data_IF_367472097333
#
_entry.id   IF_367472097333
#
_cell.length_a   1.000
_cell.length_b   1.000
_cell.length_c   1.000
_cell.angle_alpha   90.00
_cell.angle_beta   90.00
_cell.angle_gamma   90.00
#
_symmetry.space_group_name_H-M   'P 1'
#
loop_
_entity.id
_entity.type
_entity.pdbx_description
1 polymer ?
#
# COMPACT_ATOMS: atom_id res chain seq x y z
N UNK A 1 -53.44 -3.91 -53.90
CA UNK A 1 -52.93 -4.13 -52.76
C UNK A 1 -52.19 -5.47 -52.97
N UNK A 2 -52.14 -6.02 -54.55
CA UNK A 2 -51.26 -7.35 -54.54
C UNK A 2 -49.93 -6.81 -54.43
N UNK A 3 -49.63 -5.98 -54.71
CA UNK A 3 -47.29 -5.37 -55.16
C UNK A 3 -47.12 -5.25 -53.55
N UNK A 4 -47.94 -4.37 -52.31
CA UNK A 4 -46.99 -3.91 -51.45
C UNK A 4 -46.40 -5.16 -50.51
N UNK A 5 -47.71 -6.65 -50.38
CA UNK A 5 -47.46 -7.23 -49.78
C UNK A 5 -46.06 -8.48 -50.29
N UNK A 6 -45.63 -8.34 -51.30
CA UNK A 6 -44.72 -8.97 -51.89
C UNK A 6 -43.33 -8.16 -51.88
N UNK A 7 -43.04 -6.86 -51.41
CA UNK A 7 -42.00 -6.51 -50.92
C UNK A 7 -41.82 -6.32 -49.94
N UNK A 8 -42.69 -6.55 -49.07
CA UNK A 8 -42.47 -6.62 -47.69
C UNK A 8 -42.35 -7.59 -47.18
N UNK A 9 -42.49 -9.67 -47.79
CA UNK A 9 -42.15 -10.35 -47.93
C UNK A 9 -40.85 -10.35 -48.35
N UNK A 10 -40.19 -9.89 -49.09
CA UNK A 10 -38.96 -10.25 -49.60
C UNK A 10 -37.68 -8.94 -48.93
N UNK A 11 -38.34 -7.67 -48.28
CA UNK A 11 -37.75 -7.05 -47.06
C UNK A 11 -37.41 -8.24 -45.98
N UNK A 12 -38.44 -8.81 -45.73
CA UNK A 12 -38.81 -9.71 -44.55
C UNK A 12 -37.70 -11.39 -44.54
N UNK A 13 -37.18 -11.32 -45.76
CA UNK A 13 -36.92 -13.28 -46.39
C UNK A 13 -35.23 -12.39 -46.05
N UNK A 14 -35.08 -11.38 -46.82
CA UNK A 14 -33.28 -10.46 -46.33
C UNK A 14 -32.97 -10.13 -44.97
N UNK A 15 -33.62 -9.88 -44.38
CA UNK A 15 -33.48 -9.36 -42.88
C UNK A 15 -33.26 -10.19 -42.29
N UNK A 16 -33.74 -11.75 -42.45
CA UNK A 16 -33.58 -13.21 -41.88
C UNK A 16 -32.14 -13.16 -42.44
N UNK A 17 -32.23 -12.95 -43.60
CA UNK A 17 -30.57 -13.99 -44.10
C UNK A 17 -29.29 -13.14 -43.43
N UNK A 18 -29.69 -11.99 -43.51
CA UNK A 18 -28.68 -10.47 -43.04
C UNK A 18 -28.55 -11.01 -41.04
N UNK A 19 -29.76 -11.11 -40.35
CA UNK A 19 -29.80 -11.39 -39.39
C UNK A 19 -28.91 -13.01 -39.08
N UNK A 20 -28.59 -13.90 -39.65
CA UNK A 20 -28.36 -15.34 -39.88
C UNK A 20 -27.12 -15.82 -40.26
N UNK A 21 -26.72 -14.15 -40.96
CA UNK A 21 -24.74 -14.28 -41.15
C UNK A 21 -24.55 -13.89 -40.70
N UNK A 22 -24.26 -12.49 -39.98
CA UNK A 22 -24.37 -12.50 -38.88
C UNK A 22 -23.82 -13.35 -37.27
N UNK A 23 -25.09 -13.78 -37.33
CA UNK A 23 -25.13 -15.24 -36.54
C UNK A 23 -23.78 -15.73 -36.26
N UNK A 24 -23.97 -16.18 -37.35
CA UNK A 24 -22.42 -17.14 -38.02
C UNK A 24 -21.43 -17.03 -38.00
N UNK A 25 -21.03 -15.69 -38.22
CA UNK A 25 -19.80 -14.60 -38.36
C UNK A 25 -19.31 -14.38 -36.64
N UNK A 26 -20.13 -14.30 -35.53
CA UNK A 26 -19.91 -13.66 -34.38
C UNK A 26 -19.27 -14.85 -33.65
N UNK A 27 -19.46 -16.36 -33.80
CA UNK A 27 -19.20 -18.14 -33.10
C UNK A 27 -17.97 -18.28 -34.02
N UNK A 28 -17.71 -17.63 -34.83
CA UNK A 28 -15.89 -18.11 -35.21
C UNK A 28 -15.04 -17.43 -35.07
N UNK A 29 -15.13 -16.21 -33.98
CA UNK A 29 -13.73 -14.84 -34.02
C UNK A 29 -13.77 -15.33 -32.86
N UNK A 30 -14.46 -15.99 -31.87
CA UNK A 30 -14.28 -16.01 -30.30
C UNK A 30 -13.20 -17.41 -29.81
N UNK A 31 -12.91 -18.39 -30.72
CA UNK A 31 -12.44 -19.55 -30.00
C UNK A 31 -10.85 -19.79 -30.53
N UNK A 32 -10.26 -18.01 -31.26
CA UNK A 32 -9.00 -18.11 -30.81
C UNK A 32 -8.35 -17.01 -30.09
N UNK A 33 -9.34 -16.31 -29.84
CA UNK A 33 -8.04 -15.43 -29.20
C UNK A 33 -8.58 -15.60 -27.30
N UNK A 34 -9.18 -16.45 -26.72
CA UNK A 34 -9.36 -17.09 -25.90
C UNK A 34 -7.79 -17.94 -25.22
N UNK A 35 -7.83 -18.45 -26.39
CA UNK A 35 -6.62 -20.14 -25.63
C UNK A 35 -5.23 -18.38 -26.02
N UNK A 36 -5.17 -17.90 -26.66
CA UNK A 36 -3.67 -17.21 -26.55
C UNK A 36 -3.84 -16.11 -24.97
N UNK A 37 -4.60 -15.83 -24.39
CA UNK A 37 -5.01 -14.76 -23.24
C UNK A 37 -4.69 -16.19 -21.97
N UNK A 38 -5.37 -17.38 -22.38
CA UNK A 38 -5.34 -18.64 -21.13
C UNK A 38 -3.36 -19.06 -21.10
N UNK A 39 -3.41 -19.22 -22.14
CA UNK A 39 -1.77 -19.71 -22.31
C UNK A 39 -0.85 -18.06 -21.97
N UNK A 40 -0.97 -17.02 -21.53
CA UNK A 40 -0.24 -15.70 -21.43
C UNK A 40 -0.16 -15.81 -19.77
N UNK A 41 -1.31 -16.16 -19.11
CA UNK A 41 -0.85 -16.34 -17.54
C UNK A 41 -0.72 -17.76 -17.05
N UNK A 42 -0.60 -18.64 -17.50
CA UNK A 42 -0.03 -20.15 -16.75
C UNK A 42 1.24 -19.89 -16.58
N UNK A 43 1.54 -19.61 -15.39
CA UNK A 43 2.61 -19.91 -14.29
C UNK A 43 3.29 -20.86 -14.54
N UNK A 44 3.58 -21.95 -15.40
CA UNK A 44 4.06 -22.87 -15.41
C UNK A 44 5.87 -22.63 -14.31
N UNK A 45 5.70 -23.33 -13.32
CA UNK A 45 6.96 -23.48 -12.67
C UNK A 45 7.98 -24.30 -13.20
N UNK A 46 7.70 -24.57 -14.02
CA UNK A 46 8.70 -25.64 -15.32
C UNK A 46 9.29 -24.60 -16.11
N UNK A 47 9.40 -23.29 -16.55
CA UNK A 47 9.65 -22.00 -17.18
C UNK A 47 11.14 -22.11 -18.07
N UNK A 48 11.32 -22.94 -18.25
CA UNK A 48 13.14 -23.16 -18.96
C UNK A 48 12.85 -23.34 -20.33
N UNK A 49 11.60 -24.15 -21.08
CA UNK A 49 11.67 -25.14 -22.21
C UNK A 49 10.67 -24.06 -23.63
N UNK A 50 10.44 -22.79 -22.73
CA UNK A 50 9.57 -21.96 -23.84
C UNK A 50 9.90 -20.55 -24.62
N UNK A 51 11.36 -20.26 -24.40
CA UNK A 51 11.52 -19.01 -25.04
C UNK A 51 13.61 -19.72 -25.17
N UNK A 52 13.48 -20.99 -25.93
CA UNK A 52 15.13 -20.76 -26.08
C UNK A 52 15.70 -20.29 -27.19
N UNK A 53 14.88 -19.64 -27.95
CA UNK A 53 15.81 -18.75 -29.23
C UNK A 53 15.37 -17.37 -29.42
N UNK A 54 14.99 -16.71 -27.90
CA UNK A 54 14.48 -15.03 -28.08
C UNK A 54 15.80 -15.18 -26.55
N UNK A 55 16.94 -13.79 -27.39
CA UNK A 55 17.86 -13.28 -26.45
C UNK A 55 17.03 -12.27 -25.22
N UNK A 56 17.04 -13.28 -24.16
CA UNK A 56 16.13 -12.36 -22.86
C UNK A 56 17.28 -12.12 -22.23
N UNK A 57 17.07 -10.42 -22.76
CA UNK A 57 18.06 -9.29 -21.68
C UNK A 57 16.58 -9.79 -20.85
N UNK A 58 16.49 -9.63 -19.62
CA UNK A 58 15.84 -10.11 -18.50
C UNK A 58 15.68 -8.47 -18.19
N UNK A 59 14.84 -7.60 -18.75
CA UNK A 59 14.21 -6.89 -17.68
C UNK A 59 13.25 -7.75 -17.30
N UNK A 60 13.41 -7.56 -15.39
CA UNK A 60 12.55 -8.11 -14.25
C UNK A 60 11.06 -7.58 -14.64
N UNK A 61 10.32 -8.22 -15.27
CA UNK A 61 8.83 -7.92 -15.44
C UNK A 61 8.30 -7.62 -14.19
N UNK A 62 7.38 -6.20 -14.43
CA UNK A 62 6.73 -5.61 -13.28
C UNK A 62 6.20 -6.62 -11.68
N UNK A 63 6.17 -7.54 -12.16
CA UNK A 63 5.89 -8.66 -11.63
C UNK A 63 6.33 -9.80 -10.98
N UNK A 64 7.72 -9.65 -11.22
CA UNK A 64 8.78 -11.17 -10.95
C UNK A 64 8.84 -11.13 -9.31
N UNK A 65 8.98 -10.15 -8.92
CA UNK A 65 8.74 -10.24 -7.16
C UNK A 65 7.60 -9.93 -6.83
N UNK A 66 6.35 -9.51 -6.92
CA UNK A 66 5.44 -9.22 -6.13
C UNK A 66 4.16 -10.29 -5.89
N UNK A 67 4.20 -10.87 -4.69
CA UNK A 67 3.76 -11.71 -3.98
C UNK A 67 1.73 -11.47 -4.25
N UNK A 68 1.14 -12.72 -5.11
CA UNK A 68 -0.06 -12.47 -5.60
C UNK A 68 -0.63 -13.30 -4.47
N UNK A 69 -1.87 -12.74 -3.90
CA UNK A 69 -2.70 -13.87 -3.26
C UNK A 69 -4.59 -13.24 -3.87
N UNK A 70 -4.71 -14.78 -4.36
CA UNK A 70 -6.02 -14.51 -4.80
C UNK A 70 -7.46 -14.40 -4.00
N UNK A 71 -8.16 -14.44 -4.32
CA UNK A 71 -9.88 -13.43 -3.82
C UNK A 71 -9.95 -14.91 -3.52
N UNK A 72 -9.76 -16.04 -3.07
CA UNK A 72 -10.06 -17.34 -2.79
C UNK A 72 -8.90 -18.07 -1.64
N UNK A 73 -8.63 -17.11 -1.59
CA UNK A 73 -6.88 -17.51 -0.57
C UNK A 73 -7.44 -18.24 0.68
N UNK A 74 -6.77 -19.44 1.45
CA UNK A 74 -7.50 -19.75 2.57
C UNK A 74 -5.85 -19.15 3.62
N UNK A 75 -7.01 -18.99 4.37
CA UNK A 75 -6.06 -18.68 5.79
C UNK A 75 -5.02 -19.62 5.79
N UNK A 76 -3.62 -19.52 6.49
CA UNK A 76 -2.38 -20.16 6.82
C UNK A 76 -3.31 -20.85 8.19
N UNK A 77 -2.37 -22.52 8.56
CA UNK A 77 -2.18 -22.94 9.38
C UNK A 77 -2.17 -21.98 10.77
N UNK A 78 -2.52 -22.27 11.70
CA UNK A 78 -1.97 -21.20 13.16
C UNK A 78 -3.54 -19.60 12.98
N UNK A 79 -3.78 -19.37 11.96
CA UNK A 79 -4.09 -17.69 11.71
C UNK A 79 -4.86 -17.72 12.98
N UNK A 80 -5.71 -18.61 13.56
CA UNK A 80 -6.66 -18.63 14.64
C UNK A 80 -5.89 -18.03 15.60
N UNK A 81 -4.65 -18.43 15.63
CA UNK A 81 -3.42 -17.56 16.77
C UNK A 81 -3.50 -16.07 17.04
N UNK A 82 -3.81 -15.55 15.82
CA UNK A 82 -3.64 -14.48 15.30
C UNK A 82 -4.89 -13.47 15.66
N UNK A 83 -4.36 -12.88 16.55
CA UNK A 83 -5.83 -11.77 17.19
C UNK A 83 -6.70 -10.64 16.20
N UNK A 84 -5.59 -10.38 14.98
CA UNK A 84 -6.16 -9.29 14.23
C UNK A 84 -6.89 -10.02 13.28
N UNK A 85 -7.99 -9.03 12.65
CA UNK A 85 -8.63 -9.73 11.94
C UNK A 85 -8.46 -9.77 10.34
N UNK A 86 -7.15 -9.19 9.93
CA UNK A 86 -6.35 -9.54 8.97
C UNK A 86 -5.33 -9.08 9.14
N UNK A 87 -4.14 -9.96 8.42
CA UNK A 87 -2.91 -10.45 8.68
C UNK A 87 -1.93 -10.90 7.28
N UNK A 88 -1.20 -10.20 7.29
CA UNK A 88 0.06 -10.40 5.83
C UNK A 88 1.83 -10.76 6.15
N UNK A 89 2.23 -11.35 5.96
CA UNK A 89 3.80 -11.75 6.28
C UNK A 89 3.80 -12.39 4.32
N UNK A 90 5.19 -11.35 4.09
CA UNK A 90 5.52 -11.51 2.62
C UNK A 90 6.82 -11.41 2.53
N UNK A 91 7.75 -12.27 2.23
CA UNK A 91 9.01 -12.32 1.49
C UNK A 91 8.86 -11.00 0.48
N UNK A 92 9.78 -10.24 0.73
CA UNK A 92 9.88 -9.18 -0.37
C UNK A 92 10.89 -9.59 -1.51
N UNK A 93 11.82 -10.21 -1.63
CA UNK A 93 12.71 -11.06 -2.33
C UNK A 93 12.02 -11.88 -3.35
N UNK A 94 11.59 -12.77 -2.45
CA UNK A 94 10.73 -14.25 -3.55
C UNK A 94 9.21 -14.02 -4.40
N UNK A 95 8.53 -13.01 -3.79
CA UNK A 95 7.32 -12.90 -3.66
C UNK A 95 6.30 -13.96 -3.01
N UNK A 96 7.21 -14.69 -2.00
CA UNK A 96 6.46 -15.63 -1.55
C UNK A 96 5.58 -15.11 -0.03
N UNK A 97 4.37 -15.67 0.29
CA UNK A 97 3.55 -15.51 1.12
C UNK A 97 3.60 -16.40 2.37
N UNK A 98 4.13 -16.23 3.20
CA UNK A 98 4.65 -17.18 4.61
C UNK A 98 3.35 -17.01 5.19
N UNK A 99 2.86 -16.28 5.52
CA UNK A 99 1.83 -16.25 6.25
C UNK A 99 0.35 -15.50 6.03
N UNK A 100 -0.79 -15.37 5.90
CA UNK A 100 -2.03 -15.01 5.18
C UNK A 100 -3.19 -14.99 6.40
N UNK A 101 -3.85 -14.32 6.53
CA UNK A 101 -5.27 -14.48 7.13
C UNK A 101 -6.16 -13.41 6.96
N UNK A 102 -7.39 -13.66 6.39
CA UNK A 102 -8.37 -12.95 5.65
C UNK A 102 -7.81 -11.34 4.86
N UNK A 103 -6.55 -12.14 3.74
CA UNK A 103 -5.95 -10.64 3.08
C UNK A 103 -6.52 -9.87 2.77
N UNK A 104 -7.74 -9.92 2.36
CA UNK A 104 -8.70 -9.23 0.90
C UNK A 104 -10.27 -8.75 2.13
N UNK A 105 -10.23 -9.10 3.35
CA UNK A 105 -10.97 -8.64 4.33
C UNK A 105 -11.02 -6.81 3.86
N UNK A 106 -11.90 -5.78 3.70
CA UNK A 106 -12.23 -5.10 3.82
C UNK A 106 -12.05 -4.74 4.83
N UNK A 107 -10.99 -3.34 5.58
CA UNK A 107 -10.88 -2.77 6.99
C UNK A 107 -10.66 -1.05 6.68
N UNK A 108 -10.83 -0.48 8.27
CA UNK A 108 -10.50 1.08 8.02
C UNK A 108 -8.69 1.03 8.46
N UNK A 109 -8.08 1.74 7.23
CA UNK A 109 -7.04 1.97 7.42
C UNK A 109 -6.02 2.33 8.50
N UNK A 110 -7.16 3.50 8.90
CA UNK A 110 -6.52 4.13 9.98
C UNK A 110 -5.15 5.05 9.48
N UNK A 111 -4.41 5.62 10.54
CA UNK A 111 -3.15 6.17 10.11
C UNK A 111 -2.08 5.78 9.10
N UNK A 112 -2.03 3.83 8.78
CA UNK A 112 -1.68 3.08 7.98
C UNK A 112 -1.90 3.64 6.50
N UNK A 113 -3.17 4.49 6.38
CA UNK A 113 -2.94 5.61 5.23
C UNK A 113 -2.01 6.59 4.83
N UNK A 114 -1.25 7.05 5.74
CA UNK A 114 0.27 8.00 5.74
C UNK A 114 0.99 7.54 4.63
N UNK A 115 1.61 5.81 4.79
CA UNK A 115 1.99 5.36 3.42
C UNK A 115 1.80 5.45 1.97
N UNK A 116 0.75 5.59 1.68
CA UNK A 116 0.08 6.13 0.55
C UNK A 116 0.35 7.79 0.01
N UNK A 117 -0.24 8.45 1.17
CA UNK A 117 0.22 9.76 1.31
C UNK A 117 1.68 10.32 0.81
N UNK A 118 2.34 9.36 1.71
CA UNK A 118 4.40 9.63 2.04
C UNK A 118 4.86 9.44 0.35
N UNK A 119 3.95 7.70 -0.18
CA UNK A 119 4.65 7.20 -1.33
C UNK A 119 4.32 8.49 -2.24
N UNK A 120 3.04 8.72 -2.82
CA UNK A 120 2.80 10.01 -3.79
C UNK A 120 3.73 11.35 -3.49
N UNK A 121 3.33 11.96 -2.44
CA UNK A 121 4.82 12.81 -1.83
C UNK A 121 6.14 12.74 -2.39
N UNK A 122 6.56 11.31 -2.26
CA UNK A 122 8.19 11.38 -2.68
C UNK A 122 8.06 11.09 -3.69
N UNK A 123 6.82 10.51 -4.78
CA UNK A 123 7.15 9.80 -6.29
C UNK A 123 6.79 11.29 -7.08
N UNK A 124 6.36 11.90 -6.77
CA UNK A 124 5.46 13.14 -7.36
C UNK A 124 5.47 14.27 -7.10
N UNK A 125 5.93 15.06 -5.74
CA UNK A 125 6.46 16.20 -5.02
C UNK A 125 7.89 16.61 -5.33
N UNK A 126 8.12 17.73 -4.69
CA UNK A 126 9.48 18.15 -4.69
C UNK A 126 10.32 18.22 -3.00
N UNK A 127 11.10 17.10 -3.02
CA UNK A 127 11.65 16.91 -1.56
C UNK A 127 12.69 17.96 -1.53
N UNK A 128 12.74 19.10 -2.27
CA UNK A 128 13.87 20.27 -1.24
C UNK A 128 12.80 21.70 -1.59
N UNK A 129 11.58 20.84 -1.71
CA UNK A 129 10.74 22.40 -1.39
C UNK A 129 9.93 22.52 -0.46
N UNK A 130 9.27 24.26 -0.23
CA UNK A 130 8.86 24.46 0.99
C UNK A 130 7.19 24.64 0.46
N UNK A 131 6.65 24.12 1.33
CA UNK A 131 4.96 24.45 1.27
C UNK A 131 4.43 25.55 2.07
N UNK A 132 3.62 26.26 2.08
CA UNK A 132 3.11 27.30 2.40
C UNK A 132 1.93 26.51 2.96
N UNK A 133 1.44 26.89 4.04
CA UNK A 133 0.33 26.09 4.77
C UNK A 133 -1.04 26.36 4.29
N UNK A 134 -2.50 26.24 3.80
CA UNK A 134 -3.50 26.59 4.07
C UNK A 134 -4.46 26.33 4.80
N UNK A 135 -5.83 26.12 4.46
CA UNK A 135 -6.53 25.29 5.31
C UNK A 135 -6.71 24.28 5.87
N UNK A 136 -6.38 23.33 5.05
CA UNK A 136 -5.62 22.14 4.81
C UNK A 136 -5.44 21.31 6.69
N UNK A 137 -5.00 21.98 7.35
CA UNK A 137 -4.88 21.90 8.97
C UNK A 137 -5.81 22.40 9.90
N UNK A 138 -6.70 22.59 9.22
CA UNK A 138 -7.69 22.75 10.08
C UNK A 138 -8.30 21.57 10.04
N UNK A 139 -8.23 20.58 11.20
CA UNK A 139 -9.02 19.13 11.30
C UNK A 139 -9.92 19.26 12.59
N UNK A 140 -11.51 19.09 12.30
CA UNK A 140 -12.20 19.27 13.60
C UNK A 140 -12.65 18.43 14.13
N UNK A 141 -12.01 17.07 14.31
CA UNK A 141 -11.80 15.86 14.95
C UNK A 141 -11.24 15.84 16.23
N UNK A 142 -11.67 16.03 17.33
CA UNK A 142 -10.70 15.93 18.90
C UNK A 142 -10.21 14.75 18.96
N UNK A 143 -9.29 14.97 19.66
CA UNK A 143 -8.13 13.64 20.29
C UNK A 143 -7.40 13.00 19.18
N UNK A 144 -7.04 13.70 18.28
CA UNK A 144 -6.43 13.32 17.00
C UNK A 144 -4.95 13.93 17.32
N UNK A 145 -3.86 13.53 16.49
CA UNK A 145 -2.88 13.76 16.33
C UNK A 145 -2.30 14.88 15.44
N UNK A 146 -1.48 15.23 16.28
CA UNK A 146 -1.02 16.95 15.00
C UNK A 146 0.14 17.44 15.55
N UNK A 147 0.65 17.62 14.48
CA UNK A 147 2.21 18.56 14.31
C UNK A 147 2.10 19.62 15.40
N UNK A 148 1.11 20.34 15.11
CA UNK A 148 0.66 21.93 15.80
C UNK A 148 0.91 22.57 14.24
N UNK A 149 0.84 22.05 12.53
CA UNK A 149 1.40 23.64 11.93
C UNK A 149 0.14 24.45 11.71
N UNK A 150 0.09 25.15 11.30
CA UNK A 150 -0.97 26.85 11.26
C UNK A 150 -0.75 27.15 9.58
N UNK A 151 -1.68 27.31 9.55
CA UNK A 151 -2.15 28.35 8.04
C UNK A 151 -1.22 29.39 8.41
N UNK A 152 -0.45 29.43 7.30
CA UNK A 152 0.57 30.25 6.78
C UNK A 152 2.44 30.39 6.90
N UNK A 153 2.16 28.90 7.90
CA UNK A 153 3.45 28.62 8.41
C UNK A 153 4.06 28.22 7.06
N UNK A 154 5.32 27.83 6.66
CA UNK A 154 6.29 27.42 5.89
C UNK A 154 6.97 26.45 6.25
N UNK A 155 6.41 25.59 5.64
CA UNK A 155 7.19 23.76 6.04
C UNK A 155 8.05 22.75 4.73
N UNK A 156 9.48 22.38 5.06
CA UNK A 156 9.50 21.92 4.52
C UNK A 156 8.98 20.56 4.22
N UNK A 157 9.75 19.93 3.28
CA UNK A 157 8.92 18.72 2.86
C UNK A 157 9.86 17.50 3.97
N UNK A 158 11.00 17.38 4.35
CA UNK A 158 11.25 16.90 5.65
C UNK A 158 10.80 16.88 6.91
N UNK A 159 10.30 18.11 7.23
CA UNK A 159 9.47 18.17 8.18
C UNK A 159 7.98 17.57 8.23
N UNK A 160 7.30 17.79 6.78
CA UNK A 160 5.94 17.02 6.64
C UNK A 160 6.15 15.60 6.91
N UNK A 161 7.00 15.18 5.93
CA UNK A 161 6.82 13.48 5.74
C UNK A 161 7.32 13.12 7.63
N UNK A 162 8.28 13.68 7.95
CA UNK A 162 8.43 12.98 9.38
C UNK A 162 7.44 13.26 10.43
N UNK A 163 6.79 14.16 10.01
CA UNK A 163 5.74 14.37 11.03
C UNK A 163 4.50 13.53 10.13
N UNK A 164 4.17 13.24 9.34
CA UNK A 164 3.76 12.22 9.34
C UNK A 164 3.54 10.98 9.51
N UNK A 165 4.64 10.21 9.42
CA UNK A 165 5.48 9.25 9.36
C UNK A 165 5.07 8.51 10.71
N UNK A 166 6.64 9.51 11.59
CA UNK A 166 6.53 9.32 13.25
C UNK A 166 6.04 9.49 14.08
N UNK A 167 5.68 10.76 14.15
CA UNK A 167 4.46 11.78 14.81
C UNK A 167 3.12 11.40 14.76
N UNK A 168 3.20 10.69 13.32
CA UNK A 168 1.44 10.63 12.80
C UNK A 168 0.87 11.30 12.78
N UNK A 169 1.43 12.97 12.53
CA UNK A 169 0.16 14.08 12.42
C UNK A 169 -0.89 14.29 11.22
N UNK A 170 -2.11 14.53 12.06
CA UNK A 170 -2.86 14.34 10.90
C UNK A 170 -2.91 15.78 9.80
N UNK A 171 -2.52 17.13 10.58
CA UNK A 171 -1.68 17.92 9.65
C UNK A 171 -0.76 17.83 8.78
N UNK A 172 0.32 17.34 9.56
CA UNK A 172 1.73 16.92 8.52
C UNK A 172 1.18 16.16 7.75
N UNK A 173 0.26 15.11 7.55
CA UNK A 173 -0.21 14.62 6.59
C UNK A 173 -0.98 14.95 5.52
N UNK A 174 -2.15 15.87 5.71
CA UNK A 174 -2.57 16.94 4.81
C UNK A 174 -1.61 17.78 4.18
N UNK A 175 -0.56 18.14 4.69
CA UNK A 175 0.57 19.32 4.47
C UNK A 175 1.20 18.44 3.01
N UNK A 176 1.55 16.90 3.63
CA UNK A 176 2.58 16.32 3.24
C UNK A 176 1.59 15.80 1.37
N UNK A 177 0.23 15.85 1.21
CA UNK A 177 -0.33 15.41 -0.07
C UNK A 177 -0.29 16.61 -0.62
N UNK A 178 -0.03 17.57 -0.43
CA UNK A 178 -0.16 18.91 -1.09
C UNK A 178 1.34 19.14 -1.96
N UNK A 179 2.41 18.45 -1.55
CA UNK A 179 3.48 18.70 -2.25
C UNK A 179 3.32 18.06 -3.57
N UNK A 180 2.13 16.96 -3.52
CA UNK A 180 1.86 15.86 -5.10
C UNK A 180 0.94 17.12 -5.73
N UNK A 181 0.42 17.59 -4.97
CA UNK A 181 -1.07 18.07 -5.64
C UNK A 181 -1.23 19.35 -5.08
N UNK A 182 -2.05 20.39 -6.13
CA UNK A 182 -2.43 21.47 -5.74
C UNK A 182 -3.05 21.98 -4.49
N UNK A 183 -4.23 20.78 -4.93
CA UNK A 183 -5.27 20.93 -4.00
C UNK A 183 -5.72 19.16 -3.22
N UNK A 184 -6.69 19.48 -2.34
CA UNK A 184 -6.83 18.37 -1.27
C UNK A 184 -7.40 17.31 -2.70
N UNK A 185 -8.01 17.91 -3.19
CA UNK A 185 -9.55 16.79 -3.86
C UNK A 185 -8.23 15.92 -4.64
N UNK A 186 -7.41 17.11 -6.01
CA UNK A 186 -6.19 16.39 -6.67
C UNK A 186 -5.41 15.60 -6.15
N UNK A 187 -5.22 15.71 -4.44
CA UNK A 187 -4.02 14.64 -3.41
C UNK A 187 -4.82 13.63 -3.47
N UNK A 188 -6.12 13.32 -3.20
CA UNK A 188 -7.03 12.07 -2.88
C UNK A 188 -6.90 11.50 -4.48
N UNK A 189 -7.40 12.19 -5.18
CA UNK A 189 -7.80 11.41 -6.81
C UNK A 189 -6.37 11.03 -6.79
N UNK A 190 -5.04 11.66 -6.64
CA UNK A 190 -4.15 10.95 -7.00
C UNK A 190 -3.81 9.52 -6.21
N UNK A 191 -4.07 9.81 -4.76
CA UNK A 191 -3.82 8.29 -3.91
C UNK A 191 -4.39 6.99 -4.84
N UNK A 192 -5.90 7.69 -5.26
CA UNK A 192 -6.85 6.16 -5.40
C UNK A 192 -6.16 5.73 -7.02
N UNK A 193 -5.24 6.62 -8.00
CA UNK A 193 -5.03 6.40 -8.83
C UNK A 193 -3.59 5.82 -8.92
N UNK A 194 -2.73 5.98 -7.85
CA UNK A 194 -1.68 5.27 -7.59
C UNK A 194 -1.91 4.21 -7.04
N UNK A 195 -2.71 3.86 -6.08
CA UNK A 195 -3.26 2.47 -5.26
C UNK A 195 -3.74 1.77 -6.70
N UNK A 196 -4.69 1.57 -7.43
CA UNK A 196 -5.11 1.02 -8.54
C UNK A 196 -3.91 0.73 -9.05
N UNK A 197 -2.96 1.81 -9.80
CA UNK A 197 -1.97 1.70 -10.48
C UNK A 197 -1.16 0.32 -9.84
N UNK A 198 -0.91 0.29 -8.79
CA UNK A 198 -0.19 -0.94 -7.99
C UNK A 198 -0.92 -2.00 -8.16
N UNK A 199 -1.91 -2.05 -8.01
CA UNK A 199 -2.65 -3.19 -8.00
C UNK A 199 -3.86 -3.30 -6.60
N UNK A 200 -3.93 -2.33 -6.14
CA UNK A 200 -4.22 -2.32 -4.97
C UNK A 200 -6.20 -1.66 -5.16
N UNK A 201 -6.45 -2.76 -6.00
CA UNK A 201 -8.03 -2.26 -6.41
C UNK A 201 -9.43 -2.57 -5.21
N UNK A 202 -8.69 -3.19 -4.23
CA UNK A 202 -9.98 -3.15 -3.26
C UNK A 202 -10.34 -2.10 -2.13
N UNK A 203 -9.45 -1.06 -2.66
CA UNK A 203 -9.06 0.60 -1.26
C UNK A 203 -10.07 1.14 -2.00
N UNK A 204 -10.22 2.49 -1.11
CA UNK A 204 -10.69 3.37 -1.41
C UNK A 204 -10.43 4.56 -0.16
N UNK A 205 -9.23 5.46 -0.71
CA UNK A 205 -8.99 6.53 0.39
C UNK A 205 -9.70 8.03 -0.58
N UNK A 206 -10.05 8.56 1.16
CA UNK A 206 -11.28 9.80 0.72
C UNK A 206 -10.04 10.91 1.27
N UNK A 207 -9.49 10.69 2.51
CA UNK A 207 -8.31 11.87 2.65
C UNK A 207 -6.77 11.26 2.91
N UNK A 208 -6.14 11.84 3.08
CA UNK A 208 -4.88 11.31 3.20
C UNK A 208 -4.14 11.32 4.73
N UNK A 209 -5.02 11.37 5.52
CA UNK A 209 -4.67 11.42 7.22
C UNK A 209 -4.97 10.21 7.55
N UNK A 210 -6.07 9.55 7.08
CA UNK A 210 -6.79 7.89 7.73
C UNK A 210 -7.93 8.07 8.45
N UNK A 211 -8.26 9.75 9.48
CA UNK A 211 -9.38 9.67 10.01
C UNK A 211 -11.02 9.10 9.31
N UNK A 212 -11.85 9.25 10.19
CA UNK A 212 -12.69 7.62 9.83
C UNK A 212 -13.54 8.70 8.89
N UNK A 213 -13.95 7.59 7.52
CA UNK A 213 -14.78 7.70 6.40
C UNK A 213 -15.60 6.78 6.18
N UNK A 214 -16.51 6.27 6.69
CA UNK A 214 -17.15 5.20 5.64
C UNK A 214 -16.85 4.56 4.66
N UNK A 215 -16.25 5.41 3.48
CA UNK A 215 -15.63 5.11 1.93
C UNK A 215 -14.24 5.05 2.65
N UNK A 216 -13.70 5.27 3.61
CA UNK A 216 -12.25 5.06 3.27
C UNK A 216 -11.54 3.60 4.13
N UNK A 217 -11.54 2.94 3.17
CA UNK A 217 -10.84 1.28 3.02
C UNK A 217 -9.81 0.79 2.84
N UNK A 218 -9.41 -0.63 3.07
CA UNK A 218 -7.81 -1.01 2.52
C UNK A 218 -8.45 -2.68 2.66
N UNK A 219 -7.07 -2.98 1.96
CA UNK A 219 -6.80 -4.77 2.69
C UNK A 219 -5.74 -4.80 3.14
N UNK A 220 -5.13 -5.78 3.45
CA UNK A 220 -3.85 -6.29 4.01
C UNK A 220 -3.12 -6.56 2.87
N UNK A 221 -3.59 -7.21 1.79
CA UNK A 221 -2.92 -7.20 0.66
C UNK A 221 -2.50 -5.82 -0.07
N UNK A 222 -4.06 -5.18 -0.16
CA UNK A 222 -3.50 -3.77 -0.56
C UNK A 222 -2.73 -2.96 -0.11
N UNK A 223 -2.67 -2.69 1.29
CA UNK A 223 -1.38 -1.76 2.30
C UNK A 223 -0.09 -2.90 1.77
N UNK A 224 -0.01 -3.98 1.42
CA UNK A 224 1.04 -5.18 1.21
C UNK A 224 1.86 -3.98 -0.50
N UNK A 225 0.73 -3.71 -1.44
CA UNK A 225 1.35 -3.48 -2.78
C UNK A 225 2.00 -2.03 -2.97
N UNK A 226 1.34 -1.53 -1.87
CA UNK A 226 1.12 0.25 -2.02
C UNK A 226 2.46 -0.08 -0.44
N UNK A 227 2.92 -0.47 0.27
CA UNK A 227 3.74 -0.45 1.10
C UNK A 227 5.12 -1.31 -0.15
N UNK A 228 4.81 -1.90 -0.70
CA UNK A 228 5.82 -2.51 -1.29
C UNK A 228 6.72 -1.46 -2.70
N UNK A 229 5.74 -0.89 -2.92
CA UNK A 229 6.16 0.28 -3.82
C UNK A 229 7.09 1.51 -2.55
N UNK A 230 6.48 1.48 -1.52
CA UNK A 230 7.19 2.67 -0.86
C UNK A 230 8.53 2.64 -0.73
N UNK A 231 8.74 1.61 -0.05
CA UNK A 231 9.54 0.63 0.48
C UNK A 231 11.34 0.64 -0.57
N UNK A 232 10.83 1.11 -1.86
CA UNK A 232 11.87 1.28 -2.80
C UNK A 232 12.35 2.62 -2.80
N UNK A 233 11.95 3.26 -2.49
CA UNK A 233 12.29 4.73 -2.17
C UNK A 233 13.07 5.09 -1.18
N UNK A 234 14.71 5.26 -0.84
CA UNK A 234 14.98 5.28 0.47
C UNK A 234 14.55 6.21 1.27
N UNK A 235 14.35 7.40 0.74
CA UNK A 235 13.84 8.56 1.84
C UNK A 235 12.77 7.65 2.43
N UNK A 236 11.51 7.00 1.77
CA UNK A 236 10.74 6.40 3.13
C UNK A 236 11.04 5.36 3.55
N UNK A 237 11.89 4.70 3.73
CA UNK A 237 12.42 3.74 4.62
C UNK A 237 13.63 4.28 5.69
N UNK A 238 14.43 5.69 4.95
CA UNK A 238 15.24 6.24 6.20
C UNK A 238 13.90 6.92 7.08
N UNK A 239 12.98 7.52 7.16
CA UNK A 239 12.35 8.13 7.70
C UNK A 239 11.47 7.04 8.84
N UNK A 240 11.33 5.84 8.06
CA UNK A 240 10.46 4.77 8.53
C UNK A 240 11.22 4.63 10.37
N UNK A 241 12.88 4.47 9.64
CA UNK A 241 13.60 4.10 10.58
C UNK A 241 14.66 4.62 11.30
N UNK A 242 14.10 6.25 10.86
CA UNK A 242 14.53 7.04 12.09
C UNK A 242 14.24 7.08 13.35
N UNK A 243 15.24 7.08 14.24
CA UNK A 243 14.85 7.23 15.77
C UNK A 243 13.94 8.29 16.41
N UNK A 244 15.07 9.39 16.37
CA UNK A 244 14.51 10.58 16.80
C UNK A 244 14.62 11.82 15.23
N UNK A 245 14.26 12.43 15.04
CA UNK A 245 14.37 13.79 13.61
C UNK A 245 14.08 15.26 14.55
N UNK A 246 15.26 15.89 14.26
CA UNK A 246 14.70 17.42 14.89
C UNK A 246 14.83 18.24 13.54
N UNK A 247 14.23 19.17 13.74
CA UNK A 247 14.49 20.29 12.27
C UNK A 247 13.58 21.72 12.88
N UNK A 248 13.15 22.87 11.93
CA UNK A 248 12.12 23.69 12.32
C UNK A 248 12.02 24.29 11.03
N UNK A 249 10.34 25.33 10.81
CA UNK A 249 10.33 25.59 9.78
C UNK A 249 9.63 27.23 10.34
N UNK A 250 9.19 27.52 9.30
CA UNK A 250 9.09 29.09 9.54
C UNK A 250 7.89 29.47 9.78
N UNK A 251 7.14 30.18 10.90
CA UNK A 251 5.84 30.05 11.46
C UNK A 251 5.72 31.71 10.64
N UNK A 252 5.06 32.48 10.13
CA UNK A 252 4.67 33.67 9.50
C UNK A 252 3.74 34.30 10.51
N UNK A 253 3.65 35.57 11.37
CA UNK A 253 2.60 36.44 11.86
C UNK A 253 2.51 37.44 11.51
N UNK A 254 1.73 38.32 11.80
CA UNK A 254 1.66 39.99 11.69
C UNK A 254 3.04 40.85 12.51
N UNK A 255 4.05 39.95 13.23
CA UNK A 255 4.73 40.53 14.34
C UNK A 255 6.25 40.02 13.43
N UNK A 256 6.13 39.17 12.50
CA UNK A 256 7.13 38.66 11.90
C UNK A 256 7.35 37.24 11.65
N UNK A 257 8.32 37.08 11.61
CA UNK A 257 8.63 35.52 10.92
C UNK A 257 9.27 34.90 12.30
N UNK A 258 9.41 33.89 12.36
CA UNK A 258 9.46 32.77 13.75
C UNK A 258 9.96 31.69 13.25
N UNK A 259 11.20 31.27 13.68
CA UNK A 259 11.45 29.89 13.35
C UNK A 259 11.20 29.00 14.29
N UNK A 260 10.32 27.75 14.13
CA UNK A 260 9.43 26.98 15.28
C UNK A 260 10.30 25.49 15.07
N UNK A 261 11.11 25.26 16.33
CA UNK A 261 11.48 23.80 16.27
C UNK A 261 10.47 22.73 16.72
N UNK A 262 11.24 21.30 15.83
CA UNK A 262 10.00 20.51 16.15
C UNK A 262 10.79 19.17 16.19
N UNK A 263 10.65 17.85 17.42
CA UNK A 263 11.31 17.41 17.39
C UNK A 263 10.35 15.63 17.62
N UNK A 264 10.34 14.63 16.65
CA UNK A 264 9.55 13.72 16.51
C UNK A 264 10.41 12.23 16.65
N UNK A 265 10.00 11.80 17.59
CA UNK A 265 10.60 10.54 18.56
C UNK A 265 9.72 9.01 17.43
N UNK A 266 10.67 8.24 17.15
CA UNK A 266 9.96 7.14 16.67
C UNK A 266 8.94 6.36 17.87
N UNK A 267 7.80 5.89 17.99
CA UNK A 267 7.12 4.91 18.74
C UNK A 267 6.89 3.33 18.30
N UNK A 268 7.80 2.83 17.76
CA UNK A 268 7.89 1.62 16.94
C UNK A 268 8.40 0.86 18.41
N UNK A 269 7.67 0.00 19.08
CA UNK A 269 7.63 -0.54 20.10
C UNK A 269 9.24 -1.55 20.18
N UNK A 270 9.63 -1.56 18.73
CA UNK A 270 10.92 -3.09 18.61
C UNK A 270 12.27 -2.23 18.52
N UNK A 271 11.70 -0.95 17.71
CA UNK A 271 12.93 -0.17 17.54
C UNK A 271 13.37 0.86 18.33
N UNK A 272 12.34 1.03 19.84
CA UNK A 272 12.39 1.55 20.84
C UNK A 272 13.11 0.39 22.37
N UNK A 273 12.65 -0.98 21.68
CA UNK A 273 13.30 -2.07 22.98
C UNK A 273 12.71 -2.66 23.83
N UNK A 274 10.72 -1.66 23.33
CA UNK A 274 9.87 -2.26 24.60
C UNK A 274 9.03 -3.34 24.04
N UNK A 275 9.53 -3.92 22.96
CA UNK A 275 9.16 -4.91 22.39
C UNK A 275 10.81 -6.21 21.65
N UNK A 276 10.73 -7.40 22.30
CA UNK A 276 12.42 -8.04 22.13
C UNK A 276 12.22 -8.56 20.01
N UNK A 277 13.23 -8.22 19.35
CA UNK A 277 13.29 -8.61 17.88
C UNK A 277 13.68 -10.11 17.85
N UNK A 278 13.27 -10.63 17.30
CA UNK A 278 13.81 -13.03 17.40
C UNK A 278 15.32 -12.12 16.85
N UNK A 279 16.13 -13.47 17.25
CA UNK A 279 17.22 -13.03 16.76
C UNK A 279 17.79 -13.45 15.40
N UNK A 280 18.81 -13.22 14.39
CA UNK A 280 18.63 -12.61 13.32
C UNK A 280 17.64 -11.81 12.26
N UNK A 281 16.83 -11.40 13.35
CA UNK A 281 15.73 -10.36 12.41
C UNK A 281 16.23 -8.81 12.64
N UNK A 282 16.30 -7.97 12.05
CA UNK A 282 16.27 -6.64 12.27
C UNK A 282 14.92 -5.91 11.41
N UNK A 283 14.45 -4.98 12.40
CA UNK A 283 13.25 -4.09 12.44
C UNK A 283 13.98 -3.02 11.88
N UNK A 284 13.26 -2.37 10.75
CA UNK A 284 13.53 -1.05 10.07
C UNK A 284 12.35 -0.04 10.62
N UNK A 285 11.83 -0.56 10.92
CA UNK A 285 10.52 0.55 11.83
C UNK A 285 9.07 0.04 10.88
N UNK A 286 8.10 1.10 11.24
CA UNK A 286 6.62 0.88 10.19
C UNK A 286 5.87 1.92 10.17
N UNK A 287 4.53 1.90 10.48
CA UNK A 287 3.08 2.85 10.18
C UNK A 287 2.18 1.97 11.03
N UNK A 288 1.78 2.78 12.45
CA UNK A 288 0.44 2.08 12.91
C UNK A 288 -0.16 2.63 12.50
N UNK A 289 -1.86 2.30 12.64
CA UNK A 289 -2.94 3.02 12.58
C UNK A 289 -4.11 2.59 13.67
N UNK A 290 -4.31 3.52 14.31
CA UNK A 290 -5.49 3.27 15.32
C UNK A 290 -6.80 4.76 14.89
N UNK A 291 -7.67 4.28 15.02
CA UNK A 291 -8.95 4.93 15.29
C UNK A 291 -9.99 3.92 16.37
N UNK A 292 -11.19 4.52 17.15
CA UNK A 292 -12.24 3.41 17.53
C UNK A 292 -12.55 2.71 16.50
N UNK A 293 -13.08 2.82 15.33
CA UNK A 293 -13.93 2.24 14.38
C UNK A 293 -12.44 0.99 14.07
N UNK A 294 -11.40 1.50 13.53
CA UNK A 294 -10.55 0.38 13.18
C UNK A 294 -9.48 -0.16 14.17
N UNK A 295 -9.73 -0.01 15.12
CA UNK A 295 -8.87 -0.60 16.11
C UNK A 295 -7.44 -0.29 15.68
N UNK A 296 -6.47 -1.55 16.25
CA UNK A 296 -5.62 -1.32 15.71
C UNK A 296 -4.83 -2.22 14.42
N UNK A 297 -3.76 -1.35 13.65
CA UNK A 297 -3.43 -1.33 12.77
C UNK A 297 -1.33 -1.48 12.61
N UNK A 298 -0.76 -2.39 12.12
CA UNK A 298 0.67 -1.97 11.71
C UNK A 298 0.90 -2.59 10.24
N UNK A 299 1.76 -2.15 9.81
CA UNK A 299 2.62 -2.00 8.91
C UNK A 299 4.42 -2.42 9.32
N UNK A 300 5.33 -2.91 8.67
CA UNK A 300 6.40 -3.24 9.37
C UNK A 300 6.92 -3.60 8.01
N UNK A 301 8.31 -3.10 8.40
CA UNK A 301 9.18 -3.20 7.23
C UNK A 301 10.91 -4.27 8.11
N UNK A 302 11.11 -5.40 7.77
CA UNK A 302 11.95 -6.18 8.55
C UNK A 302 13.02 -6.93 7.65
N UNK A 303 14.03 -7.49 8.36
CA UNK A 303 15.27 -8.16 7.24
C UNK A 303 15.72 -8.97 8.26
N UNK A 304 15.46 -10.07 7.64
CA UNK A 304 16.11 -11.64 8.64
C UNK A 304 17.72 -11.44 7.66
N UNK A 305 18.36 -12.03 8.64
CA UNK A 305 20.04 -12.64 8.58
C UNK A 305 20.60 -13.23 7.64
N UNK A 306 19.34 -13.11 6.35
CA UNK A 306 19.84 -13.97 5.34
C UNK A 306 19.72 -13.09 3.81
N UNK A 307 19.29 -11.78 4.56
CA UNK A 307 19.54 -10.53 3.90
C UNK A 307 18.03 -10.60 2.83
N UNK A 308 17.27 -11.64 3.31
CA UNK A 308 15.56 -10.93 2.36
C UNK A 308 15.09 -9.97 3.37
N UNK A 309 14.37 -9.36 2.93
CA UNK A 309 13.18 -8.11 3.21
C UNK A 309 11.81 -8.90 3.67
N UNK A 310 11.20 -8.43 4.74
CA UNK A 310 9.72 -9.00 4.64
C UNK A 310 8.48 -8.07 5.34
N UNK A 311 7.52 -7.84 4.58
CA UNK A 311 6.63 -7.03 5.09
C UNK A 311 5.33 -7.91 6.05
N UNK A 312 5.50 -7.23 7.05
CA UNK A 312 4.33 -7.74 7.97
C UNK A 312 2.95 -6.90 8.19
N UNK A 313 1.87 -7.11 8.23
CA UNK A 313 0.60 -6.27 7.82
C UNK A 313 -0.33 -7.11 9.47
N UNK A 314 -0.59 -6.28 10.08
CA UNK A 314 -1.72 -6.79 11.09
C UNK A 314 -2.93 -5.64 10.77
N UNK A 315 -4.29 -5.79 11.05
CA UNK A 315 -5.10 -4.92 10.86
C UNK A 315 -6.07 -5.53 11.73
N UNK A 316 -6.77 -4.37 12.10
CA UNK A 316 -8.05 -4.02 13.26
C UNK A 316 -7.67 -5.42 14.67
N UNK A 317 -6.52 -4.95 15.22
CA UNK A 317 -6.33 -6.09 16.51
C UNK A 317 -7.05 -4.81 17.87
N UNK A 318 -7.35 -5.53 18.53
CA UNK A 318 -8.18 -5.25 19.45
C UNK A 318 -7.25 -4.20 20.22
N UNK A 319 -5.99 -4.32 21.07
CA UNK A 319 -5.44 -3.74 21.77
C UNK A 319 -3.83 -3.28 21.36
N UNK A 320 -3.12 -2.44 21.71
CA UNK A 320 -1.71 -2.44 21.48
C UNK A 320 -0.54 -3.78 22.02
N UNK A 321 -0.99 -3.99 23.23
CA UNK A 321 -0.59 -5.47 23.52
C UNK A 321 -0.98 -6.75 22.04
N UNK A 322 -2.43 -6.52 22.04
CA UNK A 322 -2.87 -7.56 20.99
C UNK A 322 -1.98 -7.50 19.60
N UNK A 323 -1.40 -6.44 19.56
CA UNK A 323 -1.32 -5.80 17.85
C UNK A 323 0.65 -6.27 18.16
N UNK A 324 1.07 -5.96 18.79
CA UNK A 324 2.72 -6.30 19.19
C UNK A 324 2.70 -7.83 19.34
N UNK A 325 1.87 -8.25 19.60
CA UNK A 325 1.93 -9.96 20.12
C UNK A 325 1.28 -10.62 18.65
N UNK A 326 1.06 -10.30 18.20
CA UNK A 326 0.55 -10.50 16.65
C UNK A 326 1.89 -10.52 15.61
N UNK A 327 2.41 -9.37 15.58
CA UNK A 327 3.52 -8.80 14.98
C UNK A 327 5.00 -9.79 15.82
N UNK A 328 4.68 -10.26 16.71
CA UNK A 328 5.79 -10.85 17.51
C UNK A 328 5.94 -12.39 17.04
N UNK A 329 4.58 -12.41 16.72
CA UNK A 329 4.40 -13.84 15.91
C UNK A 329 4.78 -14.29 14.92
N UNK A 330 4.39 -13.36 13.94
CA UNK A 330 4.58 -13.27 12.46
C UNK A 330 6.34 -12.95 12.44
N UNK A 331 6.83 -12.38 13.03
CA UNK A 331 8.38 -12.27 13.26
C UNK A 331 9.04 -13.78 13.62
N UNK A 332 8.41 -14.32 13.62
CA UNK A 332 9.01 -15.92 14.60
C UNK A 332 8.70 -16.94 13.27
N UNK A 333 7.73 -16.66 12.05
CA UNK A 333 7.93 -17.28 11.24
C UNK A 333 8.84 -16.77 10.40
N UNK A 334 9.50 -15.34 10.06
CA UNK A 334 10.49 -15.38 9.39
C UNK A 334 12.08 -16.30 9.32
N UNK A 335 12.16 -17.24 8.09
CA UNK A 335 12.90 -17.98 8.24
C UNK A 335 14.36 -17.33 8.55
N UNK A 336 15.23 -18.06 9.19
CA UNK A 336 16.28 -17.29 10.00
C UNK A 336 17.98 -18.04 9.46
N UNK A 337 18.90 -17.69 8.74
CA UNK A 337 20.24 -18.56 8.52
C UNK A 337 20.97 -19.01 10.51
N UNK A 338 20.62 -20.17 10.66
CA UNK A 338 21.73 -20.51 12.36
C UNK A 338 22.78 -20.34 12.06
N UNK A 339 23.68 -19.43 12.51
CA UNK A 339 24.85 -19.41 12.75
C UNK A 339 25.91 -21.04 13.09
N UNK A 340 26.08 -21.54 12.36
CA UNK A 340 27.45 -22.61 12.47
C UNK A 340 28.41 -22.16 13.02
N UNK A 341 28.34 -22.98 14.44
CA UNK A 341 29.37 -22.77 15.23
C UNK A 341 30.43 -23.57 14.69
N UNK A 342 30.99 -23.99 13.92
CA UNK A 342 31.75 -24.61 13.24
C UNK A 342 33.09 -23.28 12.82
N UNK A 343 33.14 -22.23 13.47
CA UNK A 343 34.31 -21.46 13.02
C UNK A 343 35.62 -20.82 14.05
N UNK A 344 35.54 -21.93 14.97
CA UNK A 344 36.15 -21.47 16.23
C UNK A 344 37.08 -22.96 16.59
N UNK A 345 37.26 -23.51 15.70
CA UNK A 345 38.84 -24.29 15.80
C UNK A 345 40.20 -23.99 15.38
#
# INVERSE_FOLDING_TARGET
MKYSNKVLDMKNRLLKIVLSGIMTLSLFGCGKSADKIANQYTVNNSGAELYADIPLTYTDGFSSNIAVVGADAVNSPGSDKITSDAALLVDVNTGEVLFQKNPHKKEYPASTTKILTSLIAIKYGDANSVRKVGDEVIINESNVVMCDFRQGDLIPFDIAIHGALMKSGNDAAAVLALFAADNMSDAVALMNKEAKSLGATESNFVNPHGLYNDNHYTTAYDLYLIFNEAIKYSKFVDTLSCMKYTGSFTRKTAYGDYSIGCSYTNSNGFLTGSYATPDGIKVYGGKAGYTEVARRSYVMLAESNNGHKYIIITMRAESNSHMYKDLSALLNEIPVEKKSYADNE
#
